data_IF_086634131406
#
_entry.id   IF_086634131406
#
_cell.length_a   1.000
_cell.length_b   1.000
_cell.length_c   1.000
_cell.angle_alpha   90.00
_cell.angle_beta   90.00
_cell.angle_gamma   90.00
#
_symmetry.space_group_name_H-M   'P 1'
#
loop_
_entity.id
_entity.type
_entity.pdbx_description
1 polymer ?
#
# COMPACT_ATOMS: atom_id res chain seq x y z
N UNK A 1 51.16 12.09 -9.63
CA UNK A 1 49.82 11.93 -8.47
C UNK A 1 48.29 11.52 -9.39
N UNK A 2 48.31 10.74 -9.24
CA UNK A 2 46.78 10.28 -10.39
C UNK A 2 46.02 9.47 -8.94
N UNK A 3 45.20 10.52 -8.21
CA UNK A 3 44.29 9.85 -7.04
C UNK A 3 43.77 8.80 -7.03
N UNK A 4 44.28 7.58 -6.31
CA UNK A 4 43.05 6.76 -5.82
C UNK A 4 42.37 7.18 -5.34
N UNK A 5 40.97 7.42 -6.36
CA UNK A 5 39.37 7.88 -5.67
C UNK A 5 39.40 6.70 -5.71
N UNK A 6 39.19 6.01 -4.73
CA UNK A 6 38.40 4.79 -3.88
C UNK A 6 36.97 5.31 -3.99
N UNK A 7 36.85 4.11 -5.32
CA UNK A 7 35.49 3.94 -5.88
C UNK A 7 34.45 3.11 -4.72
N UNK A 8 33.68 4.23 -3.51
CA UNK A 8 32.83 3.50 -2.50
C UNK A 8 32.31 3.18 -3.35
N UNK A 9 31.88 1.71 -2.83
CA UNK A 9 30.53 0.82 -3.96
C UNK A 9 29.29 0.83 -3.35
N UNK A 10 29.04 1.29 -4.24
CA UNK A 10 27.47 2.08 -4.29
C UNK A 10 26.81 1.07 -3.77
N UNK A 11 25.66 1.15 -3.04
CA UNK A 11 24.17 0.92 -2.08
C UNK A 11 23.90 -0.47 -3.09
N UNK A 12 23.55 -1.58 -2.45
CA UNK A 12 22.66 -2.72 -3.12
C UNK A 12 21.73 -2.51 -2.35
N UNK A 13 20.31 -2.19 -3.01
CA UNK A 13 19.09 -2.44 -2.33
C UNK A 13 18.60 -3.40 -2.89
N UNK A 14 17.80 -4.90 -1.73
CA UNK A 14 17.24 -6.14 -2.24
C UNK A 14 15.55 -6.19 -1.80
N UNK A 15 14.85 -5.77 -2.98
CA UNK A 15 13.55 -5.99 -2.39
C UNK A 15 13.13 -7.67 -2.33
N UNK A 16 12.68 -8.26 -1.15
CA UNK A 16 12.43 -9.49 -1.20
C UNK A 16 10.83 -9.65 -1.17
N UNK A 17 10.32 -10.06 -2.54
CA UNK A 17 8.94 -9.95 -2.81
C UNK A 17 8.53 -11.80 -2.76
N UNK A 18 8.29 -12.21 -1.40
CA UNK A 18 8.34 -13.84 -1.61
C UNK A 18 6.98 -14.52 -1.77
N UNK A 19 5.74 -13.46 -2.09
CA UNK A 19 4.55 -13.67 -2.64
C UNK A 19 4.46 -12.56 -3.62
N UNK A 20 4.17 -12.56 -4.66
CA UNK A 20 3.13 -11.59 -6.09
C UNK A 20 2.00 -11.60 -5.67
N UNK A 21 1.12 -12.33 -5.02
CA UNK A 21 -0.70 -12.62 -4.82
C UNK A 21 -1.34 -12.19 -6.43
N UNK A 22 -0.93 -12.80 -7.12
CA UNK A 22 -0.98 -13.15 -8.82
C UNK A 22 -1.36 -11.84 -9.72
N UNK A 23 -0.30 -10.70 -8.96
CA UNK A 23 0.26 -9.88 -9.64
C UNK A 23 -0.78 -8.46 -8.93
N UNK A 24 -1.57 -9.24 -8.50
CA UNK A 24 -3.13 -8.06 -7.64
C UNK A 24 -2.40 -7.25 -6.75
N UNK A 25 -2.83 -5.80 -6.68
CA UNK A 25 -2.40 -4.91 -5.45
C UNK A 25 -2.01 -3.81 -6.42
N UNK A 26 -0.87 -3.28 -5.41
CA UNK A 26 0.04 -2.13 -5.96
C UNK A 26 1.49 -2.96 -5.55
N UNK A 27 1.95 -4.44 -5.87
CA UNK A 27 3.21 -4.35 -5.36
C UNK A 27 3.82 -3.91 -6.56
N UNK A 28 3.37 -4.84 -8.03
CA UNK A 28 4.24 -4.29 -8.98
C UNK A 28 4.95 -2.46 -9.57
N UNK A 29 3.41 -1.56 -9.05
CA UNK A 29 3.89 -0.56 -9.31
C UNK A 29 4.90 0.54 -8.22
N UNK A 30 4.30 -0.41 -6.75
CA UNK A 30 5.34 0.68 -5.54
C UNK A 30 6.58 -0.11 -6.23
N UNK A 31 7.61 -1.47 -6.14
CA UNK A 31 8.79 -1.75 -6.69
C UNK A 31 9.41 -0.99 -7.85
N UNK A 32 8.33 -1.32 -8.85
CA UNK A 32 8.77 -0.01 -10.07
C UNK A 32 9.08 1.37 -9.66
N UNK A 33 8.42 1.85 -8.58
CA UNK A 33 8.22 3.47 -7.85
C UNK A 33 10.14 3.30 -7.18
N UNK A 34 9.79 2.37 -6.47
CA UNK A 34 10.77 2.04 -5.15
C UNK A 34 12.40 1.92 -6.26
N UNK A 35 12.28 1.30 -7.33
CA UNK A 35 13.36 1.22 -8.97
C UNK A 35 13.93 2.55 -8.96
N UNK A 36 12.92 3.25 -9.22
CA UNK A 36 13.03 5.12 -10.07
C UNK A 36 13.84 5.35 -8.77
N UNK A 37 13.50 5.46 -7.76
CA UNK A 37 13.67 6.27 -6.43
C UNK A 37 14.97 5.89 -5.86
N UNK A 38 15.49 4.39 -6.09
CA UNK A 38 16.45 4.08 -6.01
C UNK A 38 18.04 4.41 -6.87
N UNK A 39 17.36 4.71 -8.63
CA UNK A 39 17.98 5.11 -9.61
C UNK A 39 18.53 6.08 -9.63
N UNK A 40 17.52 7.20 -8.72
CA UNK A 40 17.87 8.65 -8.52
C UNK A 40 19.09 8.78 -7.65
N UNK A 41 19.18 7.98 -6.82
CA UNK A 41 20.32 7.49 -5.55
C UNK A 41 21.47 7.51 -6.17
N UNK A 42 21.86 6.69 -7.48
CA UNK A 42 23.02 6.11 -7.53
C UNK A 42 22.86 4.96 -7.54
N UNK A 43 21.87 4.11 -6.99
CA UNK A 43 22.66 2.83 -6.43
C UNK A 43 21.62 1.48 -6.77
N UNK A 44 22.44 0.69 -6.56
CA UNK A 44 21.96 -0.96 -7.54
C UNK A 44 20.35 -1.42 -6.90
N UNK A 45 19.29 -1.34 -7.99
CA UNK A 45 18.49 -2.22 -7.21
C UNK A 45 18.12 -3.44 -7.25
N UNK A 46 17.85 -4.57 -6.98
CA UNK A 46 17.62 -6.04 -7.07
C UNK A 46 15.99 -6.16 -6.64
N UNK A 47 15.38 -7.24 -7.88
CA UNK A 47 14.09 -7.19 -6.94
C UNK A 47 14.19 -8.88 -7.39
N UNK A 48 13.94 -9.70 -5.96
CA UNK A 48 13.77 -10.82 -5.82
C UNK A 48 12.52 -11.47 -6.03
N UNK A 49 11.71 -12.44 -6.54
CA UNK A 49 10.72 -13.41 -6.75
C UNK A 49 10.83 -14.41 -6.37
N UNK A 50 9.52 -15.32 -6.47
CA UNK A 50 9.54 -16.98 -6.67
C UNK A 50 10.23 -17.43 -8.25
N UNK A 51 11.07 -18.51 -8.34
CA UNK A 51 11.65 -18.85 -9.74
C UNK A 51 10.18 -19.54 -10.81
N UNK A 52 9.00 -19.65 -9.95
CA UNK A 52 7.29 -19.84 -10.76
C UNK A 52 6.40 -18.84 -10.03
N UNK A 53 6.29 -18.04 -10.28
CA UNK A 53 5.41 -16.87 -10.42
C UNK A 53 3.76 -16.94 -11.94
N UNK A 54 2.59 -17.04 -11.18
CA UNK A 54 1.87 -16.56 -11.83
C UNK A 54 1.68 -15.35 -12.43
N UNK A 55 2.61 -14.93 -13.05
CA UNK A 55 2.15 -13.22 -13.41
C UNK A 55 2.37 -13.80 -14.56
N UNK A 56 2.05 -13.24 -15.48
CA UNK A 56 2.64 -13.39 -17.00
C UNK A 56 3.14 -12.62 -17.41
N UNK A 57 3.68 -10.91 -16.59
CA UNK A 57 4.09 -9.76 -17.22
C UNK A 57 5.12 -9.18 -15.90
N UNK A 58 6.31 -10.14 -15.81
CA UNK A 58 6.98 -9.02 -14.89
C UNK A 58 8.07 -8.63 -15.54
N UNK A 59 8.84 -7.80 -15.00
CA UNK A 59 9.88 -6.95 -15.29
C UNK A 59 10.91 -7.65 -15.55
N UNK A 60 11.82 -7.38 -17.13
CA UNK A 60 12.86 -8.38 -17.22
C UNK A 60 14.24 -8.08 -16.22
N UNK A 61 14.20 -7.53 -15.22
CA UNK A 61 15.40 -7.47 -14.57
C UNK A 61 14.99 -7.87 -13.01
N UNK A 62 13.53 -8.60 -12.60
CA UNK A 62 13.01 -9.43 -11.86
C UNK A 62 13.87 -10.47 -11.80
N UNK A 63 14.28 -10.96 -10.93
CA UNK A 63 14.80 -12.37 -10.64
C UNK A 63 13.90 -13.61 -10.08
N UNK A 64 13.95 -14.70 -10.59
CA UNK A 64 13.14 -15.50 -10.12
C UNK A 64 13.95 -16.42 -9.25
N UNK A 65 14.21 -16.30 -8.01
CA UNK A 65 15.13 -17.40 -7.34
C UNK A 65 14.79 -17.67 -5.60
N UNK A 66 13.38 -17.55 -5.40
CA UNK A 66 12.77 -17.36 -4.50
C UNK A 66 11.92 -18.93 -4.38
N UNK A 67 11.81 -19.30 -3.20
CA UNK A 67 11.09 -20.91 -3.26
C UNK A 67 9.54 -20.36 -3.47
N UNK A 68 9.18 -21.13 -3.77
CA UNK A 68 7.79 -20.81 -4.58
C UNK A 68 6.46 -21.54 -3.64
N UNK A 69 6.90 -22.16 -2.38
CA UNK A 69 5.84 -22.73 -1.27
C UNK A 69 5.10 -20.97 -1.00
N UNK A 70 3.59 -21.55 -1.38
CA UNK A 70 3.09 -20.42 -0.52
C UNK A 70 2.86 -20.34 0.93
N UNK A 71 3.44 -19.45 1.46
CA UNK A 71 3.41 -19.63 2.87
C UNK A 71 2.17 -19.17 3.78
N UNK A 72 1.04 -18.29 2.80
CA UNK A 72 0.14 -17.47 2.92
C UNK A 72 -1.17 -18.16 2.84
N UNK A 73 -1.05 -19.42 2.25
CA UNK A 73 -2.28 -20.30 1.74
C UNK A 73 -2.80 -20.40 3.05
N UNK A 74 -4.01 -20.92 3.49
CA UNK A 74 -4.82 -21.60 4.38
C UNK A 74 -4.80 -22.66 3.87
N UNK A 75 -4.80 -23.58 5.91
CA UNK A 75 -4.74 -24.80 5.62
C UNK A 75 -4.76 -25.38 6.81
N UNK A 76 -5.46 -26.67 7.26
CA UNK A 76 -5.36 -27.21 8.46
C UNK A 76 -3.86 -27.24 9.31
N UNK A 77 -4.17 -28.53 10.65
CA UNK A 77 -2.97 -28.29 11.01
C UNK A 77 -1.58 -29.48 10.84
N UNK A 78 -2.05 -30.33 9.91
CA UNK A 78 -0.88 -30.88 9.19
C UNK A 78 -0.57 -29.88 8.46
N UNK A 79 -0.86 -29.25 7.37
CA UNK A 79 -0.39 -28.17 6.41
C UNK A 79 0.24 -26.94 6.88
N UNK A 80 0.03 -26.83 8.26
CA UNK A 80 0.81 -25.74 9.01
C UNK A 80 2.33 -26.17 9.01
N UNK A 81 2.75 -27.66 10.02
CA UNK A 81 3.91 -28.52 10.00
C UNK A 81 4.51 -28.34 8.58
N UNK A 82 3.90 -28.35 7.54
CA UNK A 82 4.57 -28.41 5.97
C UNK A 82 4.99 -27.30 5.33
N UNK A 83 4.31 -26.30 6.54
CA UNK A 83 4.70 -24.83 5.89
C UNK A 83 6.14 -24.16 6.72
N UNK A 84 6.31 -25.08 7.82
CA UNK A 84 7.63 -25.16 8.34
C UNK A 84 8.70 -25.29 7.17
N UNK A 85 8.59 -26.35 6.95
CA UNK A 85 9.59 -27.01 5.69
C UNK A 85 9.52 -25.63 4.82
N UNK A 86 8.54 -25.26 4.29
CA UNK A 86 9.02 -24.39 2.63
C UNK A 86 9.88 -22.91 3.55
N UNK A 87 9.25 -22.84 5.27
CA UNK A 87 10.07 -21.24 5.69
C UNK A 87 11.73 -21.59 5.75
N UNK A 88 11.93 -22.77 5.55
CA UNK A 88 13.19 -23.66 5.79
C UNK A 88 13.66 -23.30 4.19
N UNK A 89 13.05 -23.73 3.28
CA UNK A 89 13.31 -23.50 1.80
C UNK A 89 13.22 -22.60 1.27
N UNK A 90 12.68 -21.56 2.06
CA UNK A 90 12.07 -19.92 1.67
C UNK A 90 14.03 -19.49 2.23
N UNK A 91 14.21 -19.29 3.23
CA UNK A 91 15.43 -19.20 3.78
C UNK A 91 16.87 -19.54 3.22
N UNK A 92 16.95 -21.11 2.73
CA UNK A 92 17.73 -21.28 1.95
C UNK A 92 17.76 -20.23 0.48
N UNK A 93 16.63 -20.14 0.01
CA UNK A 93 16.85 -19.78 -1.11
C UNK A 93 17.11 -18.45 -1.20
N UNK A 94 16.50 -17.78 -0.17
CA UNK A 94 17.23 -15.88 0.22
C UNK A 94 18.97 -16.70 0.49
N UNK A 95 19.50 -17.16 1.67
CA UNK A 95 20.71 -17.17 1.56
C UNK A 95 21.64 -17.24 0.53
N UNK A 96 21.51 -18.35 -0.37
CA UNK A 96 21.68 -18.81 -1.68
C UNK A 96 21.89 -17.36 -2.50
N UNK A 97 20.86 -16.63 -2.57
CA UNK A 97 20.92 -15.67 -3.47
C UNK A 97 21.72 -14.47 -2.98
N UNK A 98 22.04 -14.51 -1.50
CA UNK A 98 22.56 -13.57 -0.75
C UNK A 98 23.92 -13.82 -1.51
N UNK A 99 24.68 -15.18 -0.97
CA UNK A 99 25.96 -15.47 -1.72
C UNK A 99 25.92 -14.98 -2.48
N UNK A 100 25.49 -15.92 -3.50
CA UNK A 100 25.59 -15.80 -5.02
C UNK A 100 25.80 -14.97 -5.83
N UNK A 101 24.81 -13.44 -5.42
CA UNK A 101 24.24 -12.10 -6.23
C UNK A 101 24.80 -11.23 -5.09
N UNK A 102 24.97 -11.03 -4.16
CA UNK A 102 25.19 -9.88 -3.24
C UNK A 102 26.21 -9.59 -2.24
N UNK A 103 26.43 -10.46 -1.39
CA UNK A 103 27.34 -10.73 -0.57
C UNK A 103 29.30 -9.55 -1.20
N UNK A 104 29.33 -10.00 -2.73
CA UNK A 104 30.46 -10.05 -2.71
C UNK A 104 30.65 -8.63 -3.72
N UNK A 105 29.12 -8.27 -3.52
CA UNK A 105 28.87 -7.04 -4.64
C UNK A 105 29.05 -5.60 -4.30
N UNK A 106 29.21 -5.58 -2.96
CA UNK A 106 29.16 -3.93 -2.16
C UNK A 106 29.52 -3.89 -1.14
N UNK A 107 30.03 -3.02 -0.33
CA UNK A 107 30.67 -3.12 1.23
C UNK A 107 28.97 -2.88 1.65
N UNK A 108 27.84 -2.16 1.32
CA UNK A 108 26.83 -2.43 1.70
C UNK A 108 25.77 -2.60 0.96
N UNK A 109 24.79 -3.58 1.71
CA UNK A 109 23.73 -4.13 1.07
C UNK A 109 22.49 -4.36 1.64
N UNK A 110 20.95 -3.67 1.39
CA UNK A 110 19.78 -3.68 2.09
C UNK A 110 18.90 -4.47 2.05
N UNK A 111 18.00 -5.80 2.47
CA UNK A 111 17.42 -6.37 2.56
C UNK A 111 15.87 -5.52 2.71
N UNK A 112 14.96 -4.90 1.66
CA UNK A 112 13.60 -4.93 2.00
C UNK A 112 12.39 -5.19 1.90
N UNK A 113 11.66 -5.66 2.92
CA UNK A 113 10.42 -6.26 2.51
C UNK A 113 9.85 -5.56 2.99
N UNK A 114 8.56 -5.24 2.21
CA UNK A 114 7.38 -4.68 2.11
C UNK A 114 6.09 -5.06 2.76
N UNK A 115 6.20 -6.32 2.48
CA UNK A 115 5.19 -7.32 2.34
C UNK A 115 5.63 -8.35 2.95
N UNK A 116 5.12 -8.91 4.22
CA UNK A 116 5.13 -10.31 4.46
C UNK A 116 4.08 -10.64 6.21
N UNK A 117 4.14 -11.90 6.17
CA UNK A 117 3.83 -12.52 7.40
C UNK A 117 5.13 -13.24 8.49
N UNK A 118 4.38 -13.17 9.36
CA UNK A 118 6.03 -13.79 10.27
C UNK A 118 6.13 -14.93 9.62
N UNK A 119 5.68 -15.71 8.83
CA UNK A 119 6.16 -16.83 8.34
C UNK A 119 7.90 -16.85 7.05
N UNK A 120 7.43 -15.45 6.57
CA UNK A 120 8.66 -15.00 5.86
C UNK A 120 9.20 -14.21 6.35
N UNK A 121 8.91 -13.95 7.59
CA UNK A 121 10.05 -12.70 8.45
C UNK A 121 11.03 -14.54 8.84
N UNK A 122 10.56 -15.57 9.42
CA UNK A 122 10.81 -16.23 10.47
C UNK A 122 11.75 -16.85 8.99
N UNK A 123 11.41 -16.84 7.56
CA UNK A 123 12.66 -17.27 6.63
C UNK A 123 13.83 -16.71 6.56
N UNK A 124 13.25 -14.88 6.45
CA UNK A 124 14.16 -14.06 6.62
C UNK A 124 15.54 -13.88 7.99
N UNK A 125 15.01 -14.32 9.10
CA UNK A 125 15.63 -14.96 10.14
C UNK A 125 16.95 -16.07 9.85
N UNK A 126 16.43 -16.95 9.44
CA UNK A 126 17.00 -18.14 9.27
C UNK A 126 18.31 -18.17 7.90
N UNK A 127 17.58 -17.30 6.74
CA UNK A 127 18.79 -16.68 5.95
C UNK A 127 19.90 -15.57 6.67
N UNK A 128 19.71 -15.10 7.15
CA UNK A 128 20.48 -14.46 8.02
C UNK A 128 21.88 -15.26 8.93
N UNK A 129 21.46 -15.92 9.25
CA UNK A 129 22.36 -17.08 10.17
C UNK A 129 22.63 -18.19 9.16
N UNK A 130 22.17 -17.80 8.07
CA UNK A 130 23.18 -18.92 6.77
C UNK A 130 24.05 -18.05 6.33
N UNK A 131 24.00 -16.48 6.09
CA UNK A 131 25.54 -15.59 5.77
C UNK A 131 26.05 -14.72 6.40
N UNK A 132 26.89 -14.51 6.36
CA UNK A 132 28.01 -12.82 6.95
C UNK A 132 27.28 -11.93 7.07
N UNK A 133 26.48 -11.56 8.22
CA UNK A 133 25.83 -10.24 8.19
C UNK A 133 26.56 -8.63 8.19
N UNK A 134 27.85 -8.72 8.02
CA UNK A 134 28.65 -7.36 8.40
C UNK A 134 28.28 -6.24 7.09
N UNK A 135 28.22 -6.70 5.88
CA UNK A 135 27.69 -5.86 5.06
C UNK A 135 26.16 -5.80 4.87
N UNK A 136 25.15 -6.29 5.79
CA UNK A 136 23.67 -6.25 5.17
C UNK A 136 23.15 -5.46 6.56
N UNK A 137 22.21 -4.73 6.02
CA UNK A 137 21.05 -4.23 6.79
C UNK A 137 18.95 -4.80 6.08
N UNK A 138 18.36 -4.54 7.37
CA UNK A 138 17.67 -5.19 7.30
C UNK A 138 15.86 -3.95 7.09
N UNK A 139 15.33 -3.53 6.32
CA UNK A 139 14.47 -2.58 6.07
C UNK A 139 12.88 -3.23 6.52
N UNK A 140 12.51 -3.42 7.41
CA UNK A 140 11.45 -3.87 7.03
C UNK A 140 9.89 -3.16 7.53
N UNK A 141 8.82 -3.04 6.03
CA UNK A 141 8.00 -1.77 6.13
C UNK A 141 6.63 -2.39 6.47
N UNK A 142 6.26 -2.30 7.89
CA UNK A 142 4.89 -2.44 8.38
C UNK A 142 3.53 -1.40 7.71
N UNK A 143 2.62 -2.31 6.79
CA UNK A 143 1.71 -1.76 6.50
C UNK A 143 0.11 -2.28 6.92
N UNK A 144 0.57 -2.74 8.02
CA UNK A 144 -0.37 -4.17 8.95
C UNK A 144 -0.02 -3.49 10.68
N UNK A 145 -1.29 -3.60 11.22
CA UNK A 145 -1.28 -3.73 12.30
C UNK A 145 -0.92 -4.35 12.95
N UNK A 146 0.33 -5.40 12.85
CA UNK A 146 0.78 -6.42 13.55
C UNK A 146 0.98 -6.56 14.83
N UNK A 147 1.09 -5.45 15.48
CA UNK A 147 0.86 -5.35 17.20
C UNK A 147 -0.69 -5.83 17.79
N UNK A 148 -1.63 -5.76 16.88
CA UNK A 148 -3.07 -6.24 17.26
C UNK A 148 -2.94 -8.17 16.61
N UNK A 149 -2.43 -8.29 15.86
CA UNK A 149 -2.67 -9.85 15.08
C UNK A 149 -2.28 -11.14 16.57
N UNK A 150 -2.80 -12.26 16.35
CA UNK A 150 -2.82 -12.86 16.84
C UNK A 150 -1.59 -13.53 17.05
N UNK A 151 -0.54 -13.78 16.16
CA UNK A 151 1.01 -13.70 15.95
C UNK A 151 1.78 -12.80 16.31
N UNK A 152 1.41 -11.43 17.08
CA UNK A 152 2.40 -10.56 17.40
C UNK A 152 3.34 -10.70 18.32
N UNK A 153 3.00 -11.80 19.06
CA UNK A 153 4.56 -11.70 19.73
C UNK A 153 5.89 -12.97 18.90
N UNK A 154 5.14 -13.51 17.99
CA UNK A 154 6.45 -13.79 17.13
C UNK A 154 6.78 -13.30 15.90
N UNK A 155 6.31 -12.10 15.77
CA UNK A 155 6.80 -10.59 15.22
C UNK A 155 7.67 -10.07 16.11
N UNK A 156 7.45 -9.98 17.12
CA UNK A 156 8.69 -9.38 18.15
C UNK A 156 9.86 -10.35 18.58
N UNK A 157 9.69 -11.43 18.61
CA UNK A 157 10.11 -12.33 18.63
C UNK A 157 11.50 -11.82 17.54
N UNK A 158 11.11 -12.38 16.31
CA UNK A 158 11.42 -12.34 15.15
C UNK A 158 12.19 -11.14 14.73
N UNK A 159 11.95 -9.82 15.09
CA UNK A 159 12.57 -8.41 14.63
C UNK A 159 13.85 -8.60 16.09
N UNK A 160 13.53 -9.31 17.33
CA UNK A 160 14.68 -8.86 17.98
C UNK A 160 15.27 -10.03 17.49
N UNK A 161 15.59 -11.26 16.88
CA UNK A 161 16.78 -12.06 16.16
C UNK A 161 17.28 -11.39 15.08
N UNK A 162 16.45 -11.11 14.20
CA UNK A 162 17.14 -10.11 13.08
C UNK A 162 17.98 -9.15 13.71
N UNK A 163 16.86 -7.94 14.50
CA UNK A 163 18.49 -7.15 14.90
C UNK A 163 19.25 -7.37 15.55
N UNK A 164 19.43 -8.39 16.58
CA UNK A 164 20.81 -8.42 17.81
C UNK A 164 21.44 -9.71 16.32
N UNK A 165 21.42 -10.14 15.12
CA UNK A 165 22.26 -10.89 14.26
C UNK A 165 22.86 -9.65 13.54
N UNK A 166 22.57 -8.81 13.27
CA UNK A 166 22.54 -6.89 12.36
C UNK A 166 23.84 -6.76 13.19
N UNK A 167 24.73 -5.50 12.57
CA UNK A 167 25.45 -4.43 12.93
C UNK A 167 24.09 -3.85 13.35
N UNK A 168 25.11 -3.34 14.82
CA UNK A 168 24.22 -1.68 14.88
C UNK A 168 23.75 -0.94 14.32
N UNK A 169 22.68 -0.27 14.19
CA UNK A 169 21.97 1.06 13.39
C UNK A 169 21.28 0.26 12.20
N UNK A 170 21.95 -1.54 12.06
CA UNK A 170 21.57 -1.66 9.61
C UNK A 170 20.20 -2.61 10.13
N UNK A 171 19.29 -2.51 11.41
CA UNK A 171 18.11 -3.05 11.53
C UNK A 171 16.87 -1.20 11.35
N UNK A 172 15.98 -1.60 10.69
CA UNK A 172 14.86 -0.65 10.67
C UNK A 172 13.79 -0.56 10.46
N UNK A 173 12.91 -0.07 11.49
CA UNK A 173 11.19 -0.40 10.69
C UNK A 173 10.79 0.76 10.53
N UNK A 174 10.09 0.81 9.72
CA UNK A 174 9.15 1.46 8.21
C UNK A 174 7.74 1.64 8.48
N UNK A 175 7.40 2.12 8.32
CA UNK A 175 6.11 2.43 7.88
C UNK A 175 5.33 3.61 6.75
N UNK A 176 4.30 3.33 6.34
CA UNK A 176 3.44 4.64 5.78
C UNK A 176 2.26 5.18 6.49
N UNK A 177 2.30 4.89 7.27
CA UNK A 177 1.26 5.37 8.57
C UNK A 177 1.30 6.01 10.22
N UNK A 178 1.28 7.21 10.01
CA UNK A 178 1.72 8.00 11.24
C UNK A 178 1.28 7.39 12.48
N UNK A 179 0.11 7.31 12.41
CA UNK A 179 -0.46 6.25 13.72
C UNK A 179 -0.13 5.23 13.55
N UNK A 180 0.55 4.05 12.79
CA UNK A 180 0.89 2.88 12.91
C UNK A 180 2.41 2.69 12.93
N UNK A 181 2.82 3.99 13.05
CA UNK A 181 4.50 4.38 13.27
C UNK A 181 4.44 4.70 15.15
N UNK A 182 3.39 5.10 15.62
CA UNK A 182 2.90 5.47 17.13
C UNK A 182 2.77 4.32 17.90
N UNK A 183 2.09 3.20 17.05
CA UNK A 183 1.73 1.71 17.94
C UNK A 183 2.74 1.02 17.35
N UNK A 184 3.15 0.69 16.75
CA UNK A 184 4.18 0.35 16.28
C UNK A 184 5.92 0.10 17.11
N UNK A 185 6.16 1.60 17.59
CA UNK A 185 7.15 1.91 18.24
C UNK A 185 7.22 1.53 19.38
N UNK A 186 6.14 2.33 20.19
CA UNK A 186 5.52 1.52 21.60
C UNK A 186 5.66 0.02 21.49
N UNK A 187 5.29 -0.80 20.62
CA UNK A 187 5.43 -2.41 20.72
C UNK A 187 6.93 -2.92 20.63
N UNK A 188 7.44 -2.71 19.68
CA UNK A 188 8.52 -2.73 19.33
C UNK A 188 9.54 -2.44 20.46
N UNK A 189 9.29 -1.19 21.22
CA UNK A 189 10.25 -0.38 22.06
C UNK A 189 11.30 -0.01 20.62
N UNK A 190 11.02 0.33 19.50
CA UNK A 190 12.18 0.81 18.79
C UNK A 190 11.32 1.87 17.69
N UNK A 191 12.62 3.00 17.15
CA UNK A 191 12.15 4.23 16.20
C UNK A 191 11.46 3.35 14.67
N UNK A 192 10.05 3.40 14.55
CA UNK A 192 9.21 3.30 13.31
C UNK A 192 9.57 4.78 12.56
N UNK A 193 9.73 4.46 10.94
CA UNK A 193 10.11 5.78 10.41
C UNK A 193 8.85 5.65 9.52
N UNK A 194 8.30 6.57 9.30
CA UNK A 194 7.02 7.22 8.05
C UNK A 194 7.40 7.33 7.07
N UNK A 195 7.48 6.42 5.47
CA UNK A 195 7.55 6.52 4.40
C UNK A 195 7.01 7.06 3.45
N UNK A 196 7.08 7.84 2.72
CA UNK A 196 6.15 8.31 1.54
C UNK A 196 6.06 6.94 0.62
N UNK A 197 4.90 6.90 -0.12
CA UNK A 197 4.01 6.22 -1.16
C UNK A 197 4.69 6.88 -2.18
N UNK A 198 5.32 5.99 -2.70
CA UNK A 198 6.49 6.15 -4.00
C UNK A 198 5.43 6.17 -5.39
N UNK A 199 4.31 5.17 -5.27
CA UNK A 199 4.07 5.13 -7.09
C UNK A 199 2.87 5.86 -6.82
N UNK A 200 2.81 7.24 -6.27
CA UNK A 200 1.86 8.36 -6.73
C UNK A 200 1.72 9.07 -7.91
N UNK A 201 2.89 8.96 -8.65
CA UNK A 201 2.37 9.68 -10.75
C UNK A 201 1.22 8.98 -11.20
N UNK A 202 0.36 9.96 -11.06
CA UNK A 202 -1.31 9.49 -11.49
C UNK A 202 -1.01 10.54 -13.08
N UNK A 203 -1.30 9.41 -13.92
CA UNK A 203 -1.35 10.65 -15.30
C UNK A 203 -2.67 10.92 -15.73
N UNK A 204 -3.28 12.29 -15.10
CA UNK A 204 -4.39 12.26 -15.62
C UNK A 204 -4.62 12.59 -16.97
N UNK A 205 -5.82 12.03 -17.22
CA UNK A 205 -6.66 11.87 -18.78
C UNK A 205 -7.51 13.27 -18.98
N UNK A 206 -6.53 14.20 -19.88
CA UNK A 206 -7.18 16.02 -20.37
C UNK A 206 -8.68 15.43 -20.90
N UNK A 207 -8.98 14.11 -21.34
CA UNK A 207 -10.19 13.82 -21.77
C UNK A 207 -11.43 14.31 -20.58
N UNK A 208 -11.74 15.49 -20.70
CA UNK A 208 -13.01 16.01 -19.86
C UNK A 208 -14.52 15.57 -19.89
N UNK A 209 -14.99 14.53 -21.42
CA UNK A 209 -16.04 14.73 -21.07
C UNK A 209 -16.82 13.40 -20.28
N UNK A 210 -16.98 14.20 -19.01
CA UNK A 210 -18.14 13.55 -18.43
C UNK A 210 -19.40 13.11 -19.41
N UNK A 211 -19.70 12.10 -18.97
CA UNK A 211 -21.45 12.12 -19.51
C UNK A 211 -22.31 13.24 -19.29
N UNK A 212 -22.95 13.80 -19.79
CA UNK A 212 -23.88 15.17 -19.53
C UNK A 212 -24.87 14.44 -18.67
N UNK A 213 -24.90 13.25 -18.70
CA UNK A 213 -26.13 12.45 -17.86
C UNK A 213 -26.36 12.67 -16.62
N UNK A 214 -25.11 12.51 -16.45
CA UNK A 214 -25.18 12.26 -14.59
C UNK A 214 -24.16 13.74 -14.17
N UNK A 215 -25.09 14.30 -13.14
CA UNK A 215 -24.61 15.33 -12.71
C UNK A 215 -23.13 15.24 -11.22
N UNK A 216 -23.70 14.30 -10.52
CA UNK A 216 -22.39 13.64 -9.54
C UNK A 216 -22.38 12.36 -10.19
N UNK A 217 -20.98 12.29 -10.24
CA UNK A 217 -20.20 10.94 -10.45
C UNK A 217 -19.54 10.44 -9.27
N UNK A 218 -20.40 9.48 -8.67
CA UNK A 218 -19.68 8.79 -7.22
C UNK A 218 -18.44 7.29 -8.02
N UNK A 219 -17.38 7.18 -7.15
CA UNK A 219 -16.65 6.18 -7.59
C UNK A 219 -16.44 5.18 -6.18
N UNK A 220 -16.71 3.77 -6.60
CA UNK A 220 -16.19 2.88 -5.24
C UNK A 220 -15.31 2.01 -5.55
N UNK A 221 -14.18 2.48 -5.73
CA UNK A 221 -12.96 1.47 -6.61
C UNK A 221 -12.27 0.08 -5.93
N UNK A 222 -11.80 -0.81 -6.49
CA UNK A 222 -11.54 -1.99 -6.36
C UNK A 222 -12.63 -2.76 -6.19
N UNK A 223 -12.00 -4.12 -6.14
CA UNK A 223 -12.64 -5.21 -5.93
C UNK A 223 -13.42 -5.36 -4.42
N UNK A 224 -15.14 -5.81 -4.90
CA UNK A 224 -16.15 -5.60 -3.72
C UNK A 224 -15.68 -6.25 -2.81
N UNK A 225 -15.39 -6.02 -1.37
CA UNK A 225 -14.86 -6.97 -0.10
C UNK A 225 -15.84 -6.09 0.89
N UNK A 226 -16.10 -7.16 2.01
CA UNK A 226 -16.26 -6.79 2.94
C UNK A 226 -16.08 -5.61 4.28
N UNK A 227 -14.39 -5.85 4.53
CA UNK A 227 -13.80 -4.33 5.01
C UNK A 227 -13.58 -3.56 4.16
N UNK A 228 -13.90 -3.45 2.85
CA UNK A 228 -13.95 -2.12 2.44
C UNK A 228 -15.98 -1.26 2.00
N UNK A 229 -16.22 -2.15 2.89
CA UNK A 229 -17.75 -1.54 2.98
C UNK A 229 -18.51 -2.24 1.89
N UNK A 230 -18.93 -3.11 1.48
CA UNK A 230 -19.92 -3.76 0.39
C UNK A 230 -21.12 -3.65 1.06
N UNK A 231 -21.47 -3.99 2.47
CA UNK A 231 -22.40 -4.03 3.32
C UNK A 231 -23.02 -2.40 3.08
N UNK A 232 -22.19 -1.60 3.37
CA UNK A 232 -23.09 0.09 3.27
C UNK A 232 -22.96 -0.04 1.62
N UNK A 233 -22.39 0.22 0.75
CA UNK A 233 -22.78 0.16 -0.63
C UNK A 233 -24.10 -0.52 -1.06
N UNK A 234 -23.79 -1.62 -0.55
CA UNK A 234 -25.31 -2.45 -0.41
C UNK A 234 -26.40 -1.69 -0.43
N UNK A 235 -26.19 -1.00 1.01
CA UNK A 235 -27.39 -0.08 1.51
C UNK A 235 -27.68 0.90 1.08
N UNK A 236 -26.65 1.34 0.48
CA UNK A 236 -26.84 2.97 -0.07
C UNK A 236 -27.86 2.73 -1.80
N UNK A 237 -26.93 1.70 -2.27
CA UNK A 237 -27.71 1.02 -3.77
C UNK A 237 -29.23 0.91 -3.73
N UNK A 238 -29.59 0.50 -2.71
CA UNK A 238 -30.89 -0.21 -1.56
C UNK A 238 -31.77 1.04 -1.54
N UNK A 239 -31.41 2.35 -1.50
CA UNK A 239 -32.04 3.32 -0.77
C UNK A 239 -32.87 3.90 -1.57
N UNK A 240 -34.64 3.92 -1.59
CA UNK A 240 -34.96 4.90 -2.59
C UNK A 240 -35.61 6.30 -1.41
N UNK A 241 -35.26 7.46 -2.77
CA UNK A 241 -35.04 8.59 -1.97
C UNK A 241 -36.10 9.95 -2.64
N UNK A 242 -36.96 9.45 -2.86
CA UNK A 242 -38.43 9.75 -3.82
C UNK A 242 -38.46 11.62 -3.42
N UNK A 243 -37.68 12.24 -2.27
CA UNK A 243 -37.92 13.73 -2.73
C UNK A 243 -36.27 14.08 -2.96
N UNK A 244 -36.03 13.48 -3.42
CA UNK A 244 -34.25 13.67 -3.64
C UNK A 244 -34.23 14.35 -4.86
N UNK A 245 -33.33 14.64 -5.39
CA UNK A 245 -32.23 14.82 -6.81
C UNK A 245 -31.21 13.81 -7.27
N UNK A 246 -31.55 12.39 -6.13
CA UNK A 246 -30.77 10.86 -6.27
C UNK A 246 -30.55 10.63 -7.64
N UNK A 247 -31.84 11.04 -8.34
CA UNK A 247 -31.38 10.31 -9.60
C UNK A 247 -30.04 11.83 -10.25
N UNK A 248 -29.55 12.33 -9.74
CA UNK A 248 -28.58 13.14 -10.66
C UNK A 248 -27.41 12.95 -9.86
N UNK A 249 -27.33 11.61 -9.33
CA UNK A 249 -26.19 11.06 -8.91
C UNK A 249 -25.70 9.39 -9.59
N UNK A 250 -24.81 9.23 -9.95
CA UNK A 250 -24.78 7.92 -10.49
C UNK A 250 -23.34 7.13 -9.58
N UNK A 251 -23.45 6.18 -9.31
CA UNK A 251 -21.87 5.55 -8.99
C UNK A 251 -21.57 4.60 -9.58
N UNK A 252 -20.46 4.33 -10.02
CA UNK A 252 -19.63 3.54 -10.22
C UNK A 252 -18.75 2.79 -9.75
N UNK A 253 -19.22 1.54 -10.19
CA UNK A 253 -18.63 0.00 -8.96
C UNK A 253 -18.29 -0.90 -10.02
N UNK A 254 -17.17 -2.07 -9.66
CA UNK A 254 -16.81 -3.20 -9.86
C UNK A 254 -18.16 -4.22 -10.40
N UNK A 255 -18.43 -4.82 -11.52
CA UNK A 255 -19.33 -5.70 -12.13
C UNK A 255 -19.16 -6.66 -10.97
N UNK A 256 -18.29 -7.40 -10.58
CA UNK A 256 -18.47 -8.90 -9.07
C UNK A 256 -19.07 -7.82 -8.09
N UNK A 257 -19.99 -6.97 -8.07
CA UNK A 257 -20.35 -6.25 -6.73
C UNK A 257 -21.67 -6.93 -6.93
N UNK A 258 -22.34 -6.98 -7.88
CA UNK A 258 -23.82 -7.75 -8.26
C UNK A 258 -24.92 -6.69 -7.80
N UNK A 259 -24.82 -5.22 -8.11
CA UNK A 259 -25.47 -3.67 -7.58
C UNK A 259 -26.46 -4.01 -8.20
N UNK A 260 -27.40 -3.76 -8.32
CA UNK A 260 -28.66 -3.16 -9.26
C UNK A 260 -29.56 -1.45 -8.75
N UNK A 261 -29.63 -0.82 -9.71
CA UNK A 261 -30.17 0.53 -9.09
C UNK A 261 -31.82 0.38 -8.72
N UNK A 262 -32.05 0.89 -7.64
CA UNK A 262 -33.52 0.58 -7.39
C UNK A 262 -34.37 1.99 -7.96
N UNK A 263 -35.72 1.98 -7.93
CA UNK A 263 -36.47 3.04 -8.81
C UNK A 263 -36.62 3.73 -7.80
N UNK A 264 -36.04 4.99 -7.79
CA UNK A 264 -35.88 6.52 -7.09
C UNK A 264 -34.54 6.43 -6.60
N UNK A 265 -34.19 5.20 -6.53
CA UNK A 265 -32.75 5.45 -5.95
C UNK A 265 -31.38 6.12 -6.86
N UNK A 266 -30.49 5.89 -6.72
CA UNK A 266 -28.99 6.28 -6.94
C UNK A 266 -29.00 5.54 -8.64
N UNK A 267 -28.36 6.50 -9.34
CA UNK A 267 -27.53 5.17 -10.36
C UNK A 267 -26.45 4.25 -10.63
N UNK A 268 -26.66 3.23 -10.95
CA UNK A 268 -25.76 2.47 -10.91
C UNK A 268 -24.80 1.74 -11.97
N UNK A 269 -23.42 2.27 -12.41
CA UNK A 269 -22.71 2.03 -13.13
C UNK A 269 -21.73 1.01 -12.86
N UNK A 270 -21.92 -0.23 -13.94
CA UNK A 270 -21.50 -1.22 -13.65
C UNK A 270 -19.95 -1.58 -14.46
N UNK A 271 -18.68 -1.01 -13.91
CA UNK A 271 -17.30 -0.93 -14.30
C UNK A 271 -16.72 -2.24 -14.45
N UNK A 272 -15.67 -2.62 -15.24
CA UNK A 272 -14.66 -3.98 -15.59
C UNK A 272 -14.24 -3.99 -14.14
N UNK A 273 -13.83 -5.08 -13.37
CA UNK A 273 -13.42 -5.43 -12.13
C UNK A 273 -11.99 -5.65 -12.26
N UNK A 274 -11.06 -5.72 -13.28
CA UNK A 274 -9.51 -5.81 -13.25
C UNK A 274 -9.76 -4.32 -14.57
N UNK A 275 -9.57 -3.12 -14.02
CA UNK A 275 -8.85 -1.94 -14.66
C UNK A 275 -7.54 -2.03 -15.24
N UNK A 276 -7.26 -1.33 -16.76
CA UNK A 276 -5.74 -1.26 -16.93
C UNK A 276 -5.53 0.28 -16.19
N UNK A 277 -4.20 0.81 -16.35
CA UNK A 277 -3.88 1.79 -15.33
C UNK A 277 -4.58 3.35 -15.98
N UNK A 278 -4.57 2.87 -16.88
CA UNK A 278 -5.35 3.71 -18.30
C UNK A 278 -6.37 4.48 -17.61
N UNK A 279 -7.22 3.14 -17.29
CA UNK A 279 -9.00 3.11 -17.48
C UNK A 279 -9.16 3.40 -15.58
N UNK A 280 -8.34 2.99 -14.91
CA UNK A 280 -8.33 3.55 -13.48
C UNK A 280 -8.05 5.06 -13.24
N UNK A 281 -6.91 5.59 -13.98
CA UNK A 281 -6.66 6.96 -14.21
C UNK A 281 -8.01 7.69 -14.73
N UNK A 282 -8.50 6.94 -16.06
CA UNK A 282 -9.80 7.89 -16.55
C UNK A 282 -10.51 8.25 -15.21
N UNK A 283 -11.36 6.58 -14.41
CA UNK A 283 -12.81 6.87 -13.38
C UNK A 283 -12.05 7.72 -12.54
N UNK A 284 -10.72 7.66 -11.71
CA UNK A 284 -10.23 8.76 -11.04
C UNK A 284 -10.03 9.80 -11.41
N UNK A 285 -9.77 10.42 -12.52
CA UNK A 285 -10.30 11.83 -12.88
C UNK A 285 -11.39 11.83 -13.45
N UNK A 286 -12.47 11.70 -14.06
CA UNK A 286 -13.96 12.13 -14.38
C UNK A 286 -14.81 12.17 -12.78
N UNK A 287 -14.58 11.51 -12.03
CA UNK A 287 -14.87 11.31 -10.73
C UNK A 287 -15.20 12.42 -9.85
N UNK A 288 -16.10 13.07 -9.13
CA UNK A 288 -16.42 14.40 -8.55
C UNK A 288 -16.35 13.93 -7.07
N UNK A 289 -16.22 12.90 -6.74
CA UNK A 289 -15.93 12.05 -5.40
C UNK A 289 -15.57 10.36 -5.26
N UNK A 290 -14.82 10.13 -4.08
CA UNK A 290 -14.54 8.96 -4.15
C UNK A 290 -14.76 8.40 -2.56
N UNK A 291 -16.15 6.95 -2.93
CA UNK A 291 -16.62 6.49 -1.71
C UNK A 291 -15.27 5.50 -0.87
N UNK A 292 -15.60 5.64 0.17
CA UNK A 292 -14.37 4.83 0.47
C UNK A 292 -14.86 4.26 2.24
N UNK A 293 -16.06 3.39 2.22
CA UNK A 293 -16.87 3.25 3.68
C UNK A 293 -15.91 2.22 4.01
N UNK A 294 -14.76 2.09 4.75
CA UNK A 294 -13.97 0.93 4.89
C UNK A 294 -14.14 0.96 6.25
N UNK A 295 -14.51 -0.24 6.69
CA UNK A 295 -14.24 -0.94 8.34
C UNK A 295 -13.23 -0.36 8.88
N UNK A 296 -13.78 0.38 10.07
CA UNK A 296 -12.89 0.83 11.21
C UNK A 296 -11.66 -0.29 11.79
N UNK A 297 -12.31 -1.20 12.24
CA UNK A 297 -11.47 -2.15 12.87
C UNK A 297 -9.85 -2.46 11.99
N UNK A 298 -10.39 -2.84 10.64
CA UNK A 298 -9.05 -3.29 9.32
C UNK A 298 -8.88 -2.07 9.35
N UNK A 299 -8.96 -0.65 9.03
CA UNK A 299 -8.48 0.65 8.41
C UNK A 299 -8.36 1.75 9.59
N UNK A 300 -8.13 1.40 10.77
CA UNK A 300 -8.38 2.01 11.93
C UNK A 300 -6.33 2.80 11.83
N UNK A 301 -5.63 2.16 11.40
CA UNK A 301 -4.04 2.24 11.08
C UNK A 301 -3.84 1.84 10.12
N UNK A 302 -4.38 1.12 9.09
CA UNK A 302 -4.07 0.86 7.91
C UNK A 302 -4.01 2.45 6.70
N UNK A 303 -2.83 2.05 5.71
CA UNK A 303 -3.17 3.16 5.05
C UNK A 303 -4.04 2.65 3.58
N UNK A 304 -4.76 3.61 3.14
CA UNK A 304 -5.25 3.34 1.70
C UNK A 304 -4.44 3.82 0.41
N UNK A 305 -3.94 3.16 -0.10
CA UNK A 305 -3.53 3.83 -1.63
C UNK A 305 -4.21 4.88 -2.47
N UNK A 306 -5.34 4.16 -2.37
CA UNK A 306 -6.80 4.74 -3.39
C UNK A 306 -7.15 6.20 -2.50
N UNK A 307 -6.95 6.17 -1.03
CA UNK A 307 -7.36 7.52 -0.66
C UNK A 307 -5.84 8.34 -1.22
N UNK A 308 -4.84 7.88 -0.88
CA UNK A 308 -4.20 8.95 -0.94
C UNK A 308 -4.22 9.24 -2.78
N UNK A 309 -3.96 8.61 -3.19
CA UNK A 309 -4.17 8.48 -4.69
C UNK A 309 -5.34 10.08 -5.13
N UNK A 310 -6.50 9.23 -4.85
CA UNK A 310 -7.57 10.26 -4.54
C UNK A 310 -7.28 11.89 -3.80
N UNK A 311 -6.61 11.92 -3.27
CA UNK A 311 -6.07 13.43 -2.30
C UNK A 311 -5.28 13.87 -3.86
N UNK A 312 -3.90 13.06 -4.01
CA UNK A 312 -3.06 13.51 -4.87
C UNK A 312 -3.78 14.26 -6.62
N UNK A 313 -4.76 13.53 -6.48
CA UNK A 313 -5.84 13.62 -7.93
C UNK A 313 -6.28 14.67 -7.13
N UNK A 314 -6.51 15.61 -6.18
CA UNK A 314 -7.73 16.59 -6.22
C UNK A 314 -8.99 16.14 -5.94
N UNK A 315 -9.30 15.20 -5.44
CA UNK A 315 -10.27 14.72 -5.71
C UNK A 315 -10.95 14.23 -3.97
N UNK A 316 -12.33 14.55 -3.79
CA UNK A 316 -13.36 14.68 -2.33
C UNK A 316 -13.16 13.26 -2.02
N UNK A 317 -12.50 12.71 -1.07
CA UNK A 317 -12.88 11.30 -0.41
C UNK A 317 -14.15 11.12 0.59
N UNK A 318 -14.88 10.47 0.76
CA UNK A 318 -15.67 10.08 1.78
C UNK A 318 -15.25 9.36 2.16
N UNK A 319 -15.44 8.98 3.87
CA UNK A 319 -14.46 7.75 4.62
C UNK A 319 -15.54 7.65 6.10
N UNK A 320 -14.93 6.66 6.46
CA UNK A 320 -15.70 6.12 7.49
C UNK A 320 -14.84 6.71 8.86
N UNK A 321 -15.19 7.30 10.19
CA UNK A 321 -14.93 7.67 11.10
C UNK A 321 -13.82 6.50 11.47
N UNK A 322 -13.09 6.92 12.26
CA UNK A 322 -11.98 6.04 13.25
C UNK A 322 -10.93 5.35 12.49
N UNK A 323 -10.95 5.54 10.94
CA UNK A 323 -10.02 5.07 9.99
C UNK A 323 -8.54 5.80 9.95
N UNK A 324 -7.62 5.47 9.66
CA UNK A 324 -6.43 6.31 9.10
C UNK A 324 -6.54 7.20 8.64
N UNK A 325 -8.06 7.36 7.10
CA UNK A 325 -8.33 8.37 6.16
C UNK A 325 -8.90 9.20 7.29
N UNK A 326 -9.79 9.13 8.02
CA UNK A 326 -10.20 10.27 9.05
C UNK A 326 -9.13 10.54 9.74
N UNK A 327 -8.38 10.27 10.15
CA UNK A 327 -7.22 10.96 10.85
C UNK A 327 -6.21 11.74 9.67
N UNK A 328 -6.32 11.18 9.03
CA UNK A 328 -5.58 12.32 7.98
C UNK A 328 -6.52 13.54 6.91
N UNK A 329 -8.12 13.39 7.28
CA UNK A 329 -8.52 14.30 6.65
C UNK A 329 -8.72 15.82 7.97
N UNK A 330 -9.19 14.99 9.21
CA UNK A 330 -9.11 15.86 10.28
C UNK A 330 -7.66 17.08 10.48
N UNK A 331 -6.45 16.28 9.91
CA UNK A 331 -5.36 17.16 10.28
C UNK A 331 -5.32 18.61 9.55
N UNK A 332 -6.15 18.80 8.18
CA UNK A 332 -6.81 19.97 7.39
C UNK A 332 -7.99 20.06 7.34
N UNK A 333 -8.94 20.03 9.15
CA UNK A 333 -10.07 20.58 9.31
C UNK A 333 -11.41 20.15 8.09
N UNK A 334 -10.97 18.47 7.75
CA UNK A 334 -12.10 17.68 7.06
C UNK A 334 -12.73 17.34 7.26
N UNK A 335 -13.50 17.25 8.98
CA UNK A 335 -14.16 16.15 9.18
C UNK A 335 -15.55 16.25 8.72
N UNK A 336 -16.19 17.20 7.83
CA UNK A 336 -17.09 16.80 6.73
C UNK A 336 -17.12 15.64 5.49
N UNK A 337 -16.20 15.34 5.67
CA UNK A 337 -15.47 14.26 4.40
C UNK A 337 -15.78 13.16 5.29
N UNK A 338 -16.07 12.89 6.47
CA UNK A 338 -16.09 11.76 7.59
C UNK A 338 -17.82 11.15 7.70
N UNK A 339 -18.57 10.09 7.16
CA UNK A 339 -19.57 10.18 6.61
C UNK A 339 -20.08 8.88 7.71
N UNK A 340 -21.16 9.17 8.23
CA UNK A 340 -22.04 8.32 9.32
C UNK A 340 -22.53 7.37 7.89
N UNK A 341 -22.21 5.80 7.69
CA UNK A 341 -22.97 5.11 6.84
C UNK A 341 -24.07 4.16 6.87
N UNK A 342 -24.54 4.61 8.37
CA UNK A 342 -25.41 3.68 8.97
C UNK A 342 -27.04 4.37 8.18
N UNK A 343 -26.75 5.76 8.03
CA UNK A 343 -28.03 6.64 7.11
C UNK A 343 -27.97 6.92 5.94
N UNK A 344 -27.85 5.61 5.15
CA UNK A 344 -28.00 6.29 3.39
C UNK A 344 -28.48 7.34 2.62
N UNK A 345 -29.82 7.62 3.22
CA UNK A 345 -30.59 9.04 3.35
C UNK A 345 -29.35 10.06 3.38
N UNK A 346 -28.64 10.52 4.81
CA UNK A 346 -27.86 11.11 4.68
C UNK A 346 -26.76 11.20 3.61
N UNK A 347 -26.33 10.43 3.45
CA UNK A 347 -24.98 9.85 2.61
C UNK A 347 -25.43 10.69 1.42
N UNK A 348 -26.94 11.01 0.79
CA UNK A 348 -27.07 11.51 -0.57
C UNK A 348 -26.78 12.66 -0.41
N UNK A 349 -27.86 13.11 0.48
CA UNK A 349 -27.64 14.53 0.67
C UNK A 349 -26.41 15.29 1.09
N UNK A 350 -25.46 14.97 2.25
CA UNK A 350 -23.92 14.74 2.22
C UNK A 350 -23.36 14.97 0.75
N UNK A 351 -23.59 13.88 -0.18
CA UNK A 351 -22.68 13.83 -1.27
C UNK A 351 -23.30 15.30 -2.48
N UNK A 352 -24.35 15.65 -2.16
CA UNK A 352 -24.50 16.73 -3.57
C UNK A 352 -24.06 17.83 -2.39
N UNK A 353 -24.40 18.23 -1.18
CA UNK A 353 -23.45 19.77 -0.55
C UNK A 353 -22.34 19.62 -0.61
N UNK A 354 -21.81 18.69 -0.35
CA UNK A 354 -19.91 18.42 -0.04
C UNK A 354 -19.48 18.64 -1.62
N UNK A 355 -19.95 18.17 -2.63
CA UNK A 355 -19.06 18.37 -3.79
C UNK A 355 -19.25 19.67 -4.16
N UNK A 356 -20.45 20.17 -4.52
CA UNK A 356 -20.58 21.87 -4.75
C UNK A 356 -20.18 22.62 -3.56
N UNK A 357 -19.53 22.45 -2.35
CA UNK A 357 -19.29 23.69 -1.77
C UNK A 357 -17.84 23.59 -1.88
N UNK A 358 -17.30 24.91 -1.96
CA UNK A 358 -15.80 25.59 -2.76
C UNK A 358 -15.13 25.75 -1.21
N UNK A 359 -15.17 25.92 -0.14
CA UNK A 359 -14.59 25.55 1.08
C UNK A 359 -14.07 24.33 0.95
N UNK A 360 -14.30 23.17 1.08
CA UNK A 360 -13.81 21.47 0.73
C UNK A 360 -12.85 21.62 -0.37
N UNK A 361 -13.05 22.07 -1.51
CA UNK A 361 -12.42 21.70 -2.50
C UNK A 361 -11.64 22.75 -2.44
N UNK A 362 -11.26 24.19 -1.46
CA UNK A 362 -10.03 24.83 -0.58
C UNK A 362 -9.06 24.00 -0.74
N UNK A 363 -9.65 23.00 1.38
CA UNK A 363 -8.97 22.24 1.82
C UNK A 363 -8.46 21.18 1.28
N UNK A 364 -9.31 20.77 0.81
CA UNK A 364 -8.87 19.32 -0.60
C UNK A 364 -7.43 19.94 -1.06
N UNK A 365 -7.20 21.01 -1.99
CA UNK A 365 -6.29 21.76 -2.64
C UNK A 365 -5.01 22.03 -1.70
N UNK A 366 -5.08 22.23 -0.32
CA UNK A 366 -4.20 22.26 0.71
C UNK A 366 -3.76 20.98 0.89
N UNK A 367 -4.72 20.13 1.38
CA UNK A 367 -4.22 18.57 1.71
C UNK A 367 -3.73 17.97 0.49
N UNK A 368 -3.67 17.88 -0.85
CA UNK A 368 -3.24 17.42 -2.06
C UNK A 368 -1.44 18.41 -2.44
N UNK A 369 -1.79 19.47 -2.25
CA UNK A 369 -0.24 20.28 -1.99
C UNK A 369 1.01 19.26 -1.31
N UNK A 370 0.32 19.60 0.27
CA UNK A 370 1.19 18.77 0.95
C UNK A 370 1.20 17.25 0.84
N UNK A 371 0.47 16.47 0.15
CA UNK A 371 0.32 14.90 -0.03
C UNK A 371 1.16 15.06 -1.31
N UNK A 372 1.21 15.92 -2.66
CA UNK A 372 2.33 15.98 -3.86
C UNK A 372 3.77 16.14 -3.21
N UNK A 373 3.96 17.02 -2.00
CA UNK A 373 5.44 16.91 -1.28
C UNK A 373 6.25 16.00 -1.10
N UNK A 374 5.04 15.33 0.00
CA UNK A 374 5.18 14.03 1.11
C UNK A 374 5.51 13.08 -0.02
N UNK A 375 4.82 12.34 -0.33
CA UNK A 375 4.40 11.01 -1.25
C UNK A 375 4.70 11.77 -2.56
N UNK A 376 5.91 11.57 -2.84
CA UNK A 376 6.62 11.59 -4.41
C UNK A 376 7.85 11.20 -4.69
N UNK A 377 8.74 10.48 -5.59
CA UNK A 377 9.85 10.08 -5.30
C UNK A 377 10.57 10.55 -4.73
N UNK A 378 11.01 11.84 -5.10
CA UNK A 378 12.00 12.87 -4.47
C UNK A 378 12.47 12.16 -2.32
N UNK A 379 10.74 12.50 -2.18
CA UNK A 379 10.90 12.76 -0.86
C UNK A 379 11.46 10.83 -0.38
N UNK A 380 10.90 10.64 -1.07
CA UNK A 380 11.38 9.07 -0.92
C UNK A 380 12.45 8.30 -1.34
N UNK A 381 13.20 8.89 -2.21
CA UNK A 381 14.66 8.98 -1.93
C UNK A 381 15.18 9.63 -1.03
N UNK A 382 15.12 10.83 -0.94
CA UNK A 382 15.60 11.59 0.22
C UNK A 382 15.93 11.03 1.35
N UNK A 383 14.66 10.32 1.88
CA UNK A 383 14.21 9.63 3.12
C UNK A 383 15.41 8.06 3.29
N UNK A 384 15.30 7.39 1.71
CA UNK A 384 15.95 6.29 1.92
C UNK A 384 17.56 6.71 2.07
N UNK A 385 18.22 7.79 1.57
CA UNK A 385 19.52 8.38 1.48
C UNK A 385 19.81 8.37 2.98
N UNK A 386 19.20 9.51 3.68
CA UNK A 386 19.29 9.40 5.11
C UNK A 386 19.19 8.10 6.22
N UNK A 387 18.50 7.47 5.70
CA UNK A 387 18.65 5.96 6.96
C UNK A 387 19.67 5.30 6.04
N UNK A 388 20.64 5.31 5.67
CA UNK A 388 21.63 4.78 5.23
C UNK A 388 22.81 6.01 5.51
N UNK A 389 22.80 7.22 6.17
CA UNK A 389 23.41 8.03 6.61
C UNK A 389 23.73 7.95 8.02
N UNK A 390 22.17 7.53 8.92
CA UNK A 390 22.38 6.95 10.13
C UNK A 390 22.85 5.92 10.35
N UNK A 391 24.40 5.85 10.73
CA UNK A 391 24.58 4.32 11.48
C UNK A 391 25.13 4.48 12.84
#
# INVERSE_FOLDING_TARGET
>A
MLENQEKLSTPILISLIPNLMEGEGHIIPYHQAVNQAIKKLGWKHLVVVPSQGNVANLPREWEGYLSNDDLEKEGNTWQKIIRLIGVWKLGKSIARYLKDRVINQSDHSIIFLERFIHLQLFALAISLWLVPPKTLSVWLLYRRDTHKDKTRSIYKLLNNIIKTRLPKGQFKLLTDSDLLSKSLSIYFQESVIVMPIPHTEIKFCTIHNKDPNFNILCWWPGSPREEKGLDKIQQLVRTSCENTKSNKICLAVAKSSNLEAVKAGIQVKLIDNKLTREEYNYWLSISDTILLPYDFQAYGERTSGIFTECIIAGKIPLVTEKTWMAHELLKYNLGELIINWEEPKQVFLSIINIVQNINIKNKIKLMQKSYNEFHCLDKYAEIMKKLVSEK
#
